data_IF_788294619254
#
_entry.id   IF_788294619254
#
_cell.length_a   1.000
_cell.length_b   1.000
_cell.length_c   1.000
_cell.angle_alpha   90.00
_cell.angle_beta   90.00
_cell.angle_gamma   90.00
#
_symmetry.space_group_name_H-M   'P 1'
#
loop_
_entity.id
_entity.type
_entity.pdbx_description
1 polymer ?
#
# COMPACT_ATOMS: atom_id res chain seq x y z
N UNK A 1 29.04 53.06 -34.66
CA UNK A 1 27.56 52.94 -34.29
C UNK A 1 26.47 52.19 -33.99
N UNK A 2 27.06 51.49 -32.16
CA UNK A 2 26.54 49.95 -32.29
C UNK A 2 24.97 50.22 -31.53
N UNK A 3 24.29 50.24 -31.86
CA UNK A 3 22.41 50.09 -31.55
C UNK A 3 22.98 49.71 -30.09
N UNK A 4 22.06 49.53 -29.17
CA UNK A 4 22.00 49.54 -27.94
C UNK A 4 21.45 47.79 -28.07
N UNK A 5 21.66 47.09 -27.15
CA UNK A 5 21.50 45.66 -27.69
C UNK A 5 19.65 45.56 -27.41
N UNK A 6 18.37 46.26 -26.13
CA UNK A 6 17.45 46.88 -26.11
C UNK A 6 16.59 46.98 -27.16
N UNK A 7 16.99 47.63 -28.18
CA UNK A 7 16.28 48.15 -29.53
C UNK A 7 15.97 47.09 -30.48
N UNK A 8 16.79 46.13 -30.79
CA UNK A 8 16.57 44.50 -31.34
C UNK A 8 15.25 44.27 -31.17
N UNK A 9 14.18 44.68 -31.72
CA UNK A 9 12.93 43.70 -31.70
C UNK A 9 12.94 42.10 -32.01
N UNK A 10 12.30 40.94 -31.07
CA UNK A 10 12.44 39.89 -31.70
C UNK A 10 11.46 39.71 -32.64
N UNK A 11 11.79 38.21 -33.39
CA UNK A 11 10.78 37.70 -34.17
C UNK A 11 9.40 37.06 -33.38
N UNK A 12 8.40 37.80 -33.98
CA UNK A 12 7.16 38.04 -33.74
C UNK A 12 5.99 36.69 -34.26
N UNK A 13 6.82 35.62 -35.13
CA UNK A 13 5.83 34.45 -35.38
C UNK A 13 5.92 33.37 -34.10
N UNK A 14 7.56 33.44 -33.73
CA UNK A 14 7.63 32.10 -32.62
C UNK A 14 7.10 32.72 -31.03
N UNK A 15 6.75 33.90 -31.58
CA UNK A 15 6.11 34.39 -29.81
C UNK A 15 4.65 34.42 -30.31
N UNK A 16 3.96 34.23 -31.16
CA UNK A 16 2.66 34.15 -31.69
C UNK A 16 2.39 32.55 -31.56
N UNK A 17 3.05 32.06 -32.04
CA UNK A 17 2.97 30.73 -31.59
C UNK A 17 3.38 30.00 -30.09
N UNK A 18 3.97 30.57 -29.48
CA UNK A 18 4.39 30.55 -27.98
C UNK A 18 2.50 31.09 -27.23
N UNK A 19 2.65 31.89 -27.50
CA UNK A 19 1.03 32.14 -26.79
C UNK A 19 -0.13 31.78 -27.04
N UNK A 20 -0.20 31.12 -28.11
CA UNK A 20 -0.80 29.86 -28.57
C UNK A 20 -0.79 28.53 -27.96
N UNK A 21 0.27 28.08 -27.95
CA UNK A 21 0.25 26.86 -27.23
C UNK A 21 0.19 26.52 -26.00
N UNK A 22 1.12 27.58 -25.02
CA UNK A 22 1.42 27.90 -23.16
C UNK A 22 -0.14 28.31 -23.02
N UNK A 23 -0.20 28.23 -21.37
CA UNK A 23 -1.05 28.97 -20.55
C UNK A 23 -0.42 30.29 -20.77
N UNK A 24 -1.17 31.11 -20.10
CA UNK A 24 -1.52 32.44 -19.69
C UNK A 24 -0.39 32.47 -18.48
N UNK A 25 -0.53 31.94 -17.74
CA UNK A 25 -0.10 32.09 -16.19
C UNK A 25 1.52 31.09 -16.51
N UNK A 26 2.21 30.38 -17.55
CA UNK A 26 3.28 30.16 -17.74
C UNK A 26 4.12 31.05 -19.02
N UNK A 27 3.38 31.59 -19.80
CA UNK A 27 3.63 32.41 -20.28
C UNK A 27 4.53 33.35 -20.50
N UNK A 28 4.12 34.16 -19.48
CA UNK A 28 5.09 35.36 -19.23
C UNK A 28 6.64 35.27 -18.27
N UNK A 29 6.94 34.23 -17.87
CA UNK A 29 8.29 33.70 -17.67
C UNK A 29 8.88 33.39 -18.72
N UNK A 30 8.52 32.44 -19.14
CA UNK A 30 8.91 32.11 -20.27
C UNK A 30 9.00 32.83 -21.56
N UNK A 31 8.35 33.67 -21.77
CA UNK A 31 8.92 34.65 -22.79
C UNK A 31 9.58 35.63 -22.37
N UNK A 32 10.02 36.00 -20.86
CA UNK A 32 11.11 36.74 -20.62
C UNK A 32 11.99 36.34 -20.79
N UNK A 33 12.40 34.93 -20.39
CA UNK A 33 13.74 34.18 -20.65
C UNK A 33 13.84 34.12 -21.94
N UNK A 34 13.36 33.93 -22.84
CA UNK A 34 13.88 33.57 -24.27
C UNK A 34 13.82 34.79 -24.87
N UNK A 35 13.34 36.13 -24.56
CA UNK A 35 13.49 37.54 -24.86
C UNK A 35 14.90 37.73 -24.38
N UNK A 36 15.09 37.89 -23.10
CA UNK A 36 16.58 37.66 -22.50
C UNK A 36 17.81 37.40 -22.92
N UNK A 37 17.55 36.05 -23.64
CA UNK A 37 18.18 35.10 -24.36
C UNK A 37 18.74 35.64 -25.46
N UNK A 38 17.32 36.17 -26.26
CA UNK A 38 17.37 36.70 -27.50
C UNK A 38 18.65 37.94 -27.96
N UNK A 39 18.52 38.74 -26.66
CA UNK A 39 19.20 39.93 -26.58
C UNK A 39 21.01 39.79 -26.22
N UNK A 40 21.01 38.76 -25.34
CA UNK A 40 22.40 38.44 -25.33
C UNK A 40 22.85 38.03 -26.21
N UNK A 41 22.03 36.75 -27.28
CA UNK A 41 22.73 36.91 -28.26
C UNK A 41 22.75 37.38 -29.53
N UNK A 42 21.73 38.30 -29.68
CA UNK A 42 22.01 39.67 -30.40
C UNK A 42 23.24 40.32 -30.80
N UNK A 43 23.60 40.58 -29.37
CA UNK A 43 24.39 41.46 -29.49
C UNK A 43 25.81 41.12 -30.50
N UNK A 44 26.00 39.36 -30.44
CA UNK A 44 27.09 39.39 -31.15
C UNK A 44 26.73 38.89 -32.85
N UNK A 45 25.48 38.09 -33.23
CA UNK A 45 24.92 37.95 -34.28
C UNK A 45 23.64 37.56 -34.48
N UNK A 46 22.73 38.57 -35.05
CA UNK A 46 21.54 39.01 -34.98
C UNK A 46 21.05 37.66 -35.84
N UNK A 47 21.37 37.29 -37.05
CA UNK A 47 20.94 36.10 -37.64
C UNK A 47 20.90 34.76 -37.18
N UNK A 48 21.69 34.83 -36.56
CA UNK A 48 21.94 33.50 -35.68
C UNK A 48 21.07 33.72 -34.39
N UNK A 49 21.03 34.79 -33.48
CA UNK A 49 19.88 34.77 -32.67
C UNK A 49 18.67 34.61 -33.05
N UNK A 50 18.36 35.02 -33.96
CA UNK A 50 17.05 35.14 -34.55
C UNK A 50 17.02 33.60 -34.65
N UNK A 51 17.33 32.40 -35.63
CA UNK A 51 17.31 31.30 -35.98
C UNK A 51 17.83 30.56 -34.80
N UNK A 52 18.37 31.02 -33.37
CA UNK A 52 18.37 30.29 -32.53
C UNK A 52 17.17 30.43 -31.37
N UNK A 53 16.25 31.37 -31.19
CA UNK A 53 15.24 31.96 -30.60
C UNK A 53 14.01 30.91 -30.90
N UNK A 54 14.11 30.82 -32.65
CA UNK A 54 12.90 30.03 -33.09
C UNK A 54 13.20 28.38 -32.82
N UNK A 55 14.05 27.87 -32.78
CA UNK A 55 14.61 26.68 -32.46
C UNK A 55 14.24 26.25 -30.92
N UNK A 56 14.47 27.41 -30.38
CA UNK A 56 14.19 27.12 -28.83
C UNK A 56 12.82 27.01 -28.33
N UNK A 57 12.09 28.32 -29.25
CA UNK A 57 10.69 28.03 -29.34
C UNK A 57 10.15 26.90 -29.49
N UNK A 58 10.38 26.32 -30.61
CA UNK A 58 10.24 24.92 -30.85
C UNK A 58 10.44 23.56 -30.53
N UNK A 59 11.30 23.72 -29.56
CA UNK A 59 11.95 22.36 -28.44
C UNK A 59 11.13 22.71 -27.68
N UNK A 60 10.45 23.94 -26.85
CA UNK A 60 9.30 23.77 -26.27
C UNK A 60 8.42 23.22 -26.51
N UNK A 61 7.77 23.45 -27.61
CA UNK A 61 6.71 22.63 -28.55
C UNK A 61 6.79 21.04 -28.20
N UNK A 62 6.98 20.96 -26.84
CA UNK A 62 7.47 19.06 -27.10
C UNK A 62 5.72 18.78 -27.29
N UNK A 63 5.11 17.75 -27.59
CA UNK A 63 3.72 17.12 -27.97
C UNK A 63 3.18 16.97 -26.86
N UNK A 64 3.47 16.66 -25.47
CA UNK A 64 3.21 16.87 -23.92
C UNK A 64 2.94 18.22 -23.57
N UNK A 65 2.54 19.15 -23.75
CA UNK A 65 2.25 20.57 -23.71
C UNK A 65 1.21 21.33 -24.32
N UNK A 66 0.91 20.72 -25.66
CA UNK A 66 -0.03 20.57 -26.62
C UNK A 66 -1.20 20.66 -25.17
N UNK A 67 -1.90 21.43 -25.49
CA UNK A 67 -3.42 21.49 -24.73
C UNK A 67 -4.25 19.86 -24.75
N UNK A 68 -3.63 19.43 -23.22
CA UNK A 68 -4.37 18.22 -22.55
C UNK A 68 -5.46 17.53 -23.32
N UNK A 69 -4.85 16.67 -24.08
CA UNK A 69 -6.00 15.87 -24.69
C UNK A 69 -6.97 15.38 -23.84
N UNK A 70 -8.22 15.93 -23.38
CA UNK A 70 -9.08 15.59 -22.52
C UNK A 70 -9.64 13.83 -23.23
N UNK A 71 -8.91 13.21 -22.69
CA UNK A 71 -9.61 11.56 -22.97
C UNK A 71 -10.99 11.66 -22.87
N UNK A 72 -12.14 11.42 -23.47
CA UNK A 72 -13.45 11.37 -22.69
C UNK A 72 -13.53 10.48 -21.24
N UNK A 73 -14.16 10.70 -20.50
CA UNK A 73 -13.82 10.45 -19.25
C UNK A 73 -14.92 9.43 -18.99
N UNK A 74 -15.00 8.47 -19.64
CA UNK A 74 -15.95 7.47 -19.55
C UNK A 74 -14.87 6.25 -19.15
N UNK A 75 -13.73 5.86 -18.20
CA UNK A 75 -13.15 5.17 -17.94
C UNK A 75 -13.98 3.78 -17.01
N UNK A 76 -14.11 2.96 -18.29
CA UNK A 76 -14.96 1.97 -17.36
C UNK A 76 -13.86 0.95 -16.23
N UNK A 77 -14.41 1.45 -14.58
CA UNK A 77 -13.30 1.54 -13.50
C UNK A 77 -13.06 -0.45 -13.37
N UNK A 78 -13.77 -1.23 -14.28
CA UNK A 78 -13.48 -2.52 -14.96
C UNK A 78 -12.42 -2.78 -15.52
N UNK A 79 -12.42 -1.89 -16.75
CA UNK A 79 -10.97 -1.69 -18.02
C UNK A 79 -9.83 -1.82 -17.00
N UNK A 80 -9.74 -0.71 -16.42
CA UNK A 80 -8.79 0.05 -15.29
C UNK A 80 -8.44 -0.88 -14.21
N UNK A 81 -9.38 -1.70 -14.21
CA UNK A 81 -8.69 -2.70 -12.78
C UNK A 81 -8.64 -3.89 -13.54
N UNK A 82 -8.79 -4.12 -14.30
CA UNK A 82 -8.16 -6.15 -15.17
C UNK A 82 -6.81 -5.71 -15.65
N UNK A 83 -6.07 -4.08 -15.99
CA UNK A 83 -5.36 -3.55 -17.23
C UNK A 83 -3.98 -3.32 -15.56
N UNK A 84 -4.48 -2.67 -14.71
CA UNK A 84 -3.77 -3.13 -13.17
C UNK A 84 -3.92 -3.98 -13.52
N UNK A 85 -4.18 -4.98 -12.61
CA UNK A 85 -4.37 -6.60 -12.39
C UNK A 85 -3.47 -7.35 -13.38
N UNK A 86 -3.28 -6.83 -14.37
CA UNK A 86 -2.53 -8.03 -15.62
C UNK A 86 -0.92 -7.25 -15.61
N UNK A 87 -0.61 -6.02 -15.58
CA UNK A 87 0.25 -5.34 -15.00
C UNK A 87 0.99 -5.95 -13.79
N UNK A 88 0.15 -5.65 -12.73
CA UNK A 88 0.77 -6.34 -10.94
C UNK A 88 1.09 -7.88 -11.72
N UNK A 89 0.67 -8.90 -12.36
CA UNK A 89 0.81 -10.40 -12.08
C UNK A 89 2.03 -9.79 -13.03
N UNK A 90 2.02 -9.83 -14.07
CA UNK A 90 3.31 -9.50 -14.94
C UNK A 90 4.40 -9.33 -14.43
N UNK A 91 4.66 -8.34 -13.42
CA UNK A 91 5.65 -7.67 -12.61
C UNK A 91 5.84 -8.84 -11.61
N UNK A 92 5.23 -9.08 -10.74
CA UNK A 92 5.28 -10.52 -9.54
C UNK A 92 5.41 -11.53 -10.54
N UNK A 93 5.40 -11.69 -11.81
CA UNK A 93 6.28 -12.99 -12.29
C UNK A 93 7.22 -13.19 -12.67
N UNK A 94 8.01 -11.43 -12.91
CA UNK A 94 9.28 -10.99 -13.41
C UNK A 94 10.14 -11.07 -12.47
N UNK A 95 9.65 -10.05 -10.69
CA UNK A 95 10.35 -10.47 -9.63
C UNK A 95 9.72 -11.93 -8.74
N UNK A 96 10.19 -12.60 -9.25
CA UNK A 96 9.57 -14.55 -8.70
C UNK A 96 10.13 -14.62 -7.22
N UNK A 97 11.28 -13.99 -6.64
CA UNK A 97 11.74 -14.66 -5.32
C UNK A 97 11.37 -12.82 -4.63
N UNK A 98 11.39 -12.46 -4.42
CA UNK A 98 10.97 -11.06 -4.11
C UNK A 98 9.34 -11.53 -3.45
N UNK A 99 8.45 -11.51 -4.98
CA UNK A 99 7.32 -11.38 -4.23
C UNK A 99 6.99 -12.50 -3.58
N UNK A 100 7.64 -13.90 -3.75
CA UNK A 100 7.27 -15.00 -3.55
C UNK A 100 7.61 -14.99 -1.19
N UNK A 101 8.58 -14.21 -1.19
CA UNK A 101 9.64 -14.07 0.10
C UNK A 101 8.18 -13.59 1.21
N UNK A 102 7.45 -12.36 0.36
CA UNK A 102 6.45 -11.50 0.98
C UNK A 102 5.33 -12.14 1.19
N UNK A 103 4.69 -13.04 -0.15
CA UNK A 103 3.88 -13.50 -0.15
C UNK A 103 3.41 -14.79 0.88
N UNK A 104 4.82 -15.29 0.97
CA UNK A 104 4.91 -16.51 1.91
C UNK A 104 4.79 -16.22 3.28
N UNK A 105 5.27 -15.10 3.64
CA UNK A 105 5.58 -14.81 5.07
C UNK A 105 4.40 -13.97 5.84
N UNK A 106 3.60 -13.53 4.35
CA UNK A 106 1.98 -12.74 4.71
C UNK A 106 1.18 -14.15 4.87
N UNK A 107 0.95 -15.10 4.40
CA UNK A 107 0.75 -16.15 4.15
C UNK A 107 0.50 -17.37 5.73
N UNK A 108 1.94 -17.23 5.70
CA UNK A 108 2.57 -17.93 7.63
C UNK A 108 1.79 -17.16 8.03
N UNK A 109 2.03 -16.12 8.44
CA UNK A 109 1.29 -14.46 9.45
C UNK A 109 0.08 -15.13 10.01
N UNK A 110 -0.82 -15.34 8.33
CA UNK A 110 -2.12 -14.87 8.27
C UNK A 110 -2.50 -16.32 9.11
N UNK A 111 -1.89 -17.14 9.00
CA UNK A 111 -2.40 -18.57 8.94
C UNK A 111 -1.81 -18.83 10.69
N UNK A 112 -1.16 -18.81 11.16
CA UNK A 112 -0.50 -18.52 12.45
C UNK A 112 -1.62 -18.00 13.31
N UNK A 113 -2.07 -16.59 12.77
CA UNK A 113 -2.74 -16.04 13.76
C UNK A 113 -4.15 -16.74 13.63
N UNK A 114 -4.34 -17.04 12.46
CA UNK A 114 -5.67 -17.82 12.25
C UNK A 114 -6.31 -18.74 13.08
N UNK A 115 -5.09 -19.56 13.15
CA UNK A 115 -4.81 -20.98 14.21
C UNK A 115 -4.99 -20.31 15.39
N UNK A 116 -4.44 -19.52 16.46
CA UNK A 116 -4.38 -18.82 17.35
C UNK A 116 -5.97 -18.33 17.96
N UNK A 117 -6.58 -17.85 16.82
CA UNK A 117 -7.72 -17.11 16.96
C UNK A 117 -8.54 -18.51 17.62
N UNK A 118 -8.81 -19.53 16.73
CA UNK A 118 -9.37 -20.87 15.67
C UNK A 118 -9.07 -21.53 17.71
N UNK A 119 -7.98 -21.82 17.83
CA UNK A 119 -7.84 -21.86 19.37
C UNK A 119 -8.34 -21.90 20.57
N UNK A 120 -8.70 -20.41 20.13
CA UNK A 120 -9.29 -19.33 21.23
C UNK A 120 -10.90 -19.31 21.26
N UNK A 121 -11.64 -19.61 19.64
CA UNK A 121 -12.77 -19.53 19.93
C UNK A 121 -12.86 -20.95 20.49
N UNK A 122 -12.46 -22.28 20.23
CA UNK A 122 -12.74 -23.14 20.69
C UNK A 122 -12.61 -23.78 22.04
N UNK A 123 -10.94 -22.88 22.89
CA UNK A 123 -11.37 -22.36 24.27
C UNK A 123 -12.67 -21.82 25.01
N UNK A 124 -12.82 -20.74 24.54
CA UNK A 124 -14.13 -20.20 25.21
C UNK A 124 -15.53 -20.44 24.70
N UNK A 125 -15.20 -21.60 23.71
CA UNK A 125 -16.53 -22.26 23.58
C UNK A 125 -17.12 -23.47 24.76
N UNK A 126 -15.69 -23.97 24.83
CA UNK A 126 -15.39 -24.80 25.98
C UNK A 126 -15.71 -24.58 27.47
N UNK A 127 -15.45 -23.26 27.46
CA UNK A 127 -15.49 -22.69 29.00
C UNK A 127 -17.15 -22.17 29.18
N UNK A 128 -17.93 -22.52 28.04
CA UNK A 128 -19.70 -22.33 28.52
C UNK A 128 -20.52 -23.16 28.04
N UNK A 129 -19.66 -24.45 28.10
CA UNK A 129 -20.59 -26.10 28.18
C UNK A 129 -21.11 -25.30 29.31
N UNK A 130 -21.06 -25.26 30.55
CA UNK A 130 -21.42 -24.85 31.91
C UNK A 130 -22.13 -23.85 31.88
N UNK A 131 -24.00 -24.18 31.77
CA UNK A 131 -24.32 -23.33 31.80
C UNK A 131 -25.31 -22.50 33.57
N UNK A 132 -24.26 -22.41 34.13
CA UNK A 132 -24.17 -22.38 35.44
C UNK A 132 -22.24 -21.64 36.20
N UNK A 133 -21.84 -21.40 35.43
CA UNK A 133 -19.94 -20.89 35.53
C UNK A 133 -20.22 -20.53 36.88
N UNK A 134 -21.35 -19.52 37.31
CA UNK A 134 -20.96 -19.13 38.36
C UNK A 134 -21.31 -19.98 39.71
N UNK A 135 -21.53 -21.55 39.68
CA UNK A 135 -21.68 -22.12 40.91
C UNK A 135 -20.80 -23.13 41.27
N UNK A 136 -19.29 -22.93 39.83
CA UNK A 136 -18.44 -23.93 40.30
C UNK A 136 -17.83 -23.36 41.85
N UNK A 137 -18.06 -23.90 43.19
CA UNK A 137 -17.16 -24.17 43.81
C UNK A 137 -15.89 -24.84 44.32
N UNK A 138 -15.34 -24.53 44.57
CA UNK A 138 -13.54 -26.12 44.72
C UNK A 138 -14.10 -26.38 46.44
N UNK A 139 -14.07 -27.68 46.65
CA UNK A 139 -14.50 -27.91 47.91
C UNK A 139 -13.09 -27.78 48.52
N UNK A 140 -12.90 -27.37 49.26
CA UNK A 140 -12.04 -27.77 50.50
C UNK A 140 -11.86 -28.22 51.36
N UNK A 141 -11.17 -29.36 51.71
CA UNK A 141 -11.17 -30.56 53.08
C UNK A 141 -9.64 -29.84 53.60
N UNK A 142 -10.80 -29.81 55.56
CA UNK A 142 -9.80 -29.05 56.13
C UNK A 142 -9.98 -30.68 57.22
N UNK A 143 -8.49 -31.15 57.25
CA UNK A 143 -8.37 -32.27 58.18
C UNK A 143 -7.26 -31.89 59.32
N UNK A 144 -8.03 -32.15 60.67
CA UNK A 144 -7.65 -32.02 61.55
C UNK A 144 -7.04 -33.21 61.84
N UNK A 145 -5.54 -33.07 62.12
CA UNK A 145 -4.48 -34.10 62.36
C UNK A 145 -4.33 -34.16 64.01
N UNK A 146 -4.29 -35.29 64.36
CA UNK A 146 -4.14 -35.27 65.87
C UNK A 146 -3.53 -34.62 67.15
N UNK A 147 -2.61 -33.48 66.57
CA UNK A 147 -1.73 -33.11 67.01
C UNK A 147 -2.34 -31.74 67.36
N UNK A 148 -3.15 -31.47 66.70
CA UNK A 148 -4.10 -30.18 66.53
C UNK A 148 -3.71 -28.86 65.09
N UNK A 149 -2.79 -29.72 64.72
CA UNK A 149 -2.60 -28.65 63.21
C UNK A 149 -3.59 -28.87 61.87
N UNK A 150 -4.39 -27.62 61.50
CA UNK A 150 -5.39 -28.03 60.27
C UNK A 150 -4.53 -27.89 59.21
N UNK A 151 -3.86 -29.32 58.19
CA UNK A 151 -3.75 -29.14 56.87
C UNK A 151 -4.93 -29.52 56.15
N UNK A 152 -4.87 -28.20 55.28
CA UNK A 152 -5.76 -27.70 54.14
C UNK A 152 -5.36 -28.30 53.24
N UNK A 153 -5.94 -29.54 52.60
CA UNK A 153 -5.33 -30.06 51.32
C UNK A 153 -6.41 -30.20 49.71
N UNK A 154 -5.95 -30.00 48.79
CA UNK A 154 -6.87 -30.54 47.62
C UNK A 154 -6.40 -31.93 47.50
N UNK A 155 -7.09 -32.93 48.23
CA UNK A 155 -7.86 -34.00 47.25
C UNK A 155 -8.46 -34.44 46.13
N UNK A 156 -7.70 -34.83 45.13
CA UNK A 156 -8.89 -35.32 43.86
C UNK A 156 -9.01 -36.67 44.73
N UNK A 157 -10.64 -36.77 44.86
CA UNK A 157 -10.78 -38.02 45.01
C UNK A 157 -11.37 -39.09 44.12
N UNK A 158 -9.96 -39.55 43.50
CA UNK A 158 -10.33 -40.63 42.26
C UNK A 158 -11.43 -41.66 43.39
N UNK A 159 -12.69 -41.66 42.89
CA UNK A 159 -13.44 -43.24 43.03
C UNK A 159 -12.70 -43.94 43.13
N UNK A 160 -12.02 -45.07 44.37
CA UNK A 160 -11.62 -46.51 43.84
C UNK A 160 -12.43 -47.13 44.55
N UNK A 161 -12.73 -47.35 43.26
CA UNK A 161 -14.20 -48.54 42.82
C UNK A 161 -13.51 -49.15 42.10
N UNK A 162 -12.81 -49.79 41.59
CA UNK A 162 -11.94 -50.96 40.96
C UNK A 162 -13.19 -52.11 41.12
N UNK A 163 -14.38 -52.65 40.52
CA UNK A 163 -15.01 -53.75 40.69
C UNK A 163 -15.69 -53.42 39.46
N UNK A 164 -15.64 -52.59 38.35
CA UNK A 164 -16.56 -52.48 36.96
C UNK A 164 -15.54 -52.35 35.49
N UNK A 165 -14.58 -53.00 35.55
CA UNK A 165 -14.27 -52.80 34.64
C UNK A 165 -13.59 -54.04 33.91
N UNK A 166 -14.20 -54.98 34.20
CA UNK A 166 -14.54 -56.71 33.51
C UNK A 166 -15.32 -56.92 32.82
N UNK A 167 -16.31 -56.07 32.00
CA UNK A 167 -17.06 -56.84 31.50
C UNK A 167 -17.78 -55.57 30.20
N UNK A 168 -16.72 -54.95 29.77
CA UNK A 168 -17.14 -54.26 28.30
C UNK A 168 -15.11 -54.50 27.23
N UNK A 169 -14.75 -55.20 26.82
CA UNK A 169 -13.98 -55.93 26.43
C UNK A 169 -14.12 -57.07 25.65
N UNK A 170 -15.35 -57.81 26.27
CA UNK A 170 -15.67 -59.01 25.10
C UNK A 170 -16.67 -58.76 24.01
N UNK A 171 -17.12 -57.66 23.49
CA UNK A 171 -17.88 -57.33 22.52
C UNK A 171 -17.68 -56.84 21.52
N UNK A 172 -16.53 -56.82 20.58
CA UNK A 172 -16.21 -56.75 19.06
C UNK A 172 -15.22 -56.98 18.71
N UNK A 173 -15.56 -58.67 18.04
CA UNK A 173 -14.98 -59.21 17.40
C UNK A 173 -15.88 -58.89 15.84
#
# INVERSE_FOLDING_TARGET
MNETPADIKPPKLPLSALRWFCDPELLEDVEGDLVELFHARASKNIRRAKFLFARDVLQLIRPGILKKFRQPATVNIIDMLLNHMTTAIRQARKHKGYTAINIAGLVVGLASCMLILLWVADETAKDQFHQKSDRLYQVWRNMVQSDGDVHTTWEFHFPSNTCCVHNILKSRR
#
